data_IF_484040643007
#
_entry.id   IF_484040643007
#
_cell.length_a   1.000
_cell.length_b   1.000
_cell.length_c   1.000
_cell.angle_alpha   90.00
_cell.angle_beta   90.00
_cell.angle_gamma   90.00
#
_symmetry.space_group_name_H-M   'P 1'
#
loop_
_entity.id
_entity.type
_entity.pdbx_description
1 polymer ?
#
# COMPACT_ATOMS: atom_id res chain seq x y z
N UNK A 1 -23.28 1.93 -3.90
CA UNK A 1 -22.03 1.41 -3.19
C UNK A 1 -20.69 2.54 -4.40
N UNK A 2 -20.66 3.57 -3.72
CA UNK A 2 -18.87 4.45 -4.67
C UNK A 2 -18.02 3.46 -4.58
N UNK A 3 -17.56 2.47 -5.52
CA UNK A 3 -16.54 1.88 -5.43
C UNK A 3 -14.95 2.63 -5.13
N UNK A 4 -14.21 2.81 -4.17
CA UNK A 4 -12.83 3.17 -3.96
C UNK A 4 -11.67 3.01 -4.98
N UNK A 5 -11.50 3.15 -5.52
CA UNK A 5 -10.06 2.68 -6.29
C UNK A 5 -8.48 2.77 -5.66
N UNK A 6 -8.13 2.17 -5.59
CA UNK A 6 -6.89 2.07 -5.03
C UNK A 6 -5.56 1.52 -5.83
N UNK A 7 -4.85 2.25 -5.96
CA UNK A 7 -3.74 2.23 -6.80
C UNK A 7 -2.05 1.79 -5.48
N UNK A 8 -1.72 0.69 -5.27
CA UNK A 8 -0.53 0.69 -5.06
C UNK A 8 0.89 0.24 -5.95
N UNK A 9 1.87 0.39 -5.30
CA UNK A 9 3.24 0.37 -5.84
C UNK A 9 4.26 0.42 -5.43
N UNK A 10 5.24 -0.60 -5.51
CA UNK A 10 6.39 -0.65 -4.98
C UNK A 10 7.23 -0.14 -5.77
N UNK A 11 8.20 0.74 -4.64
CA UNK A 11 9.29 1.82 -5.26
C UNK A 11 10.59 0.89 -5.46
N UNK A 12 10.62 0.41 -7.02
CA UNK A 12 12.38 -0.43 -7.55
C UNK A 12 13.14 0.15 -6.85
N UNK A 13 13.21 1.26 -6.96
CA UNK A 13 14.62 1.75 -6.77
C UNK A 13 15.57 1.96 -5.56
N UNK A 14 14.23 2.07 -4.68
CA UNK A 14 14.90 2.50 -3.28
C UNK A 14 14.25 1.39 -2.24
N UNK A 15 14.07 0.39 -3.03
CA UNK A 15 13.60 -1.57 -1.83
C UNK A 15 14.34 -2.16 -1.63
N UNK A 16 14.86 -2.51 -1.04
CA UNK A 16 16.22 -3.79 -0.76
C UNK A 16 15.63 -4.43 0.32
N UNK A 17 15.33 -6.18 0.41
CA UNK A 17 14.81 -7.07 0.94
C UNK A 17 15.96 -6.61 2.14
N UNK A 18 15.24 -6.75 3.42
CA UNK A 18 13.81 -7.18 3.65
C UNK A 18 12.71 -6.10 3.73
N UNK A 19 13.08 -5.02 3.19
CA UNK A 19 12.51 -3.54 3.34
C UNK A 19 12.12 -3.21 1.93
N UNK A 20 10.49 -2.50 2.37
CA UNK A 20 9.97 -2.34 0.57
C UNK A 20 9.18 -0.70 0.70
N UNK A 21 9.63 -0.06 0.40
CA UNK A 21 8.66 1.14 0.27
C UNK A 21 7.99 0.71 -1.06
N UNK A 22 6.94 1.72 -0.74
CA UNK A 22 5.06 1.15 -1.12
C UNK A 22 4.60 2.77 -1.03
N UNK A 23 4.15 3.47 -2.69
CA UNK A 23 3.42 3.72 -2.50
C UNK A 23 2.02 3.98 -2.81
N UNK A 24 0.64 4.42 -2.29
CA UNK A 24 -0.53 3.87 -2.44
C UNK A 24 -1.04 5.40 -2.48
N UNK A 25 -2.46 5.47 -3.58
CA UNK A 25 -3.32 5.96 -3.85
C UNK A 25 -4.59 5.73 -4.01
N UNK A 26 -5.71 6.45 -3.34
CA UNK A 26 -7.01 5.96 -3.38
C UNK A 26 -8.06 7.51 -3.92
N UNK A 27 -8.47 6.64 -4.93
CA UNK A 27 -9.66 8.01 -5.35
C UNK A 27 -10.63 7.25 -5.00
N UNK A 28 -12.01 8.23 -4.95
CA UNK A 28 -13.25 8.07 -4.90
C UNK A 28 -14.33 8.72 -6.29
N UNK A 29 -14.57 8.20 -7.30
CA UNK A 29 -15.29 8.63 -8.45
C UNK A 29 -14.21 9.69 -9.29
N UNK A 30 -12.95 9.38 -9.29
CA UNK A 30 -11.73 10.09 -9.80
C UNK A 30 -11.34 11.14 -9.13
N UNK A 31 -11.95 11.54 -7.71
CA UNK A 31 -11.06 12.00 -7.21
C UNK A 31 -10.06 11.39 -6.19
N UNK A 32 -9.14 12.47 -5.77
CA UNK A 32 -7.94 12.03 -4.50
C UNK A 32 -8.71 12.09 -3.47
N UNK A 33 -8.47 11.23 -2.12
CA UNK A 33 -9.43 11.23 -1.27
C UNK A 33 -7.80 10.74 -0.03
N UNK A 34 -7.16 10.06 -0.81
CA UNK A 34 -5.95 10.05 0.23
C UNK A 34 -4.82 9.66 -0.58
N UNK A 35 -3.26 9.34 -0.04
CA UNK A 35 -2.46 8.84 -1.06
C UNK A 35 -1.12 8.85 0.42
N UNK A 36 -0.17 8.25 0.35
CA UNK A 36 1.29 8.21 1.01
C UNK A 36 1.83 7.33 0.36
N UNK A 37 2.92 7.17 1.17
CA UNK A 37 4.21 6.07 1.22
C UNK A 37 4.73 5.77 2.40
N UNK A 38 4.63 4.47 2.62
CA UNK A 38 4.98 3.40 3.92
C UNK A 38 6.16 2.89 3.58
N UNK A 39 6.59 2.21 4.46
CA UNK A 39 7.48 0.98 4.81
C UNK A 39 7.04 -0.41 5.08
N UNK A 40 6.97 -1.40 3.99
CA UNK A 40 7.16 -2.54 4.73
C UNK A 40 8.06 -4.02 4.59
N UNK A 41 8.20 -4.30 6.06
CA UNK A 41 8.97 -4.61 6.07
C UNK A 41 9.01 -6.38 6.54
N UNK A 42 9.20 -7.48 5.43
CA UNK A 42 8.75 -8.92 5.13
C UNK A 42 8.67 -9.79 6.39
N UNK A 43 9.78 -9.43 6.95
CA UNK A 43 10.49 -10.40 8.04
C UNK A 43 9.54 -9.73 9.53
N UNK A 44 8.69 -8.55 9.52
CA UNK A 44 8.07 -8.25 10.77
C UNK A 44 6.96 -8.86 10.90
N UNK A 45 6.66 -8.76 12.24
CA UNK A 45 5.53 -9.92 12.67
C UNK A 45 4.32 -9.05 12.31
N UNK A 46 4.31 -7.39 12.44
CA UNK A 46 2.95 -6.20 12.32
C UNK A 46 4.25 -5.00 11.71
N UNK A 47 3.51 -5.10 11.16
CA UNK A 47 4.26 -3.68 10.19
C UNK A 47 3.32 -2.93 10.67
N UNK A 48 3.53 -1.61 11.07
CA UNK A 48 2.99 -0.10 11.42
C UNK A 48 2.49 0.71 9.94
N UNK A 49 1.47 0.55 9.64
CA UNK A 49 0.98 1.58 7.67
C UNK A 49 0.28 2.35 8.41
N UNK A 50 0.51 3.70 8.55
CA UNK A 50 0.12 4.73 8.92
C UNK A 50 -0.85 4.86 7.54
N UNK A 51 -2.09 4.66 7.14
CA UNK A 51 -3.27 5.21 6.26
C UNK A 51 -3.69 6.62 6.41
N UNK A 52 -3.95 7.47 5.31
CA UNK A 52 -4.32 8.63 5.46
C UNK A 52 -5.57 8.62 6.09
N UNK A 53 -5.97 9.51 6.74
CA UNK A 53 -6.93 9.56 7.99
C UNK A 53 -8.41 9.52 7.18
N UNK A 54 -8.27 10.49 5.78
CA UNK A 54 -9.28 10.90 5.07
C UNK A 54 -9.77 9.64 4.06
N UNK A 55 -9.17 8.62 4.29
CA UNK A 55 -9.76 7.84 3.64
C UNK A 55 -10.76 6.65 4.73
N UNK A 56 -12.02 6.48 4.16
CA UNK A 56 -12.85 5.58 5.14
C UNK A 56 -12.17 4.66 5.51
N UNK A 57 -12.52 4.07 7.14
CA UNK A 57 -12.30 3.08 7.60
C UNK A 57 -11.72 1.37 7.05
N UNK A 58 -13.04 1.69 6.38
CA UNK A 58 -13.35 0.04 6.03
C UNK A 58 -12.51 0.00 4.75
N UNK A 59 -12.17 1.23 4.17
CA UNK A 59 -11.17 1.30 3.14
C UNK A 59 -9.41 1.21 3.19
N UNK A 60 -9.55 2.06 4.61
CA UNK A 60 -8.03 1.54 5.28
C UNK A 60 -7.54 0.39 5.36
N UNK A 61 -8.09 -0.63 5.95
CA UNK A 61 -8.01 -1.93 5.40
C UNK A 61 -7.50 -2.87 4.30
N UNK A 62 -8.53 -2.17 3.56
CA UNK A 62 -8.21 -2.54 2.17
C UNK A 62 -6.83 -2.23 1.40
N UNK A 63 -6.62 -1.02 2.02
CA UNK A 63 -5.28 -0.30 1.44
C UNK A 63 -3.97 -1.14 1.94
N UNK A 64 -3.95 -1.84 2.81
CA UNK A 64 -3.21 -2.31 3.61
C UNK A 64 -3.10 -3.58 3.52
N UNK A 65 -4.04 -4.45 3.10
CA UNK A 65 -4.10 -5.65 2.28
C UNK A 65 -3.40 -5.28 0.78
N UNK A 66 -4.31 -4.91 0.32
CA UNK A 66 -2.87 -4.21 -1.24
C UNK A 66 -1.75 -4.09 -0.77
N UNK A 67 -1.06 -3.17 0.02
CA UNK A 67 0.01 -3.05 -0.16
C UNK A 67 0.71 -4.08 0.66
N UNK A 68 0.39 -5.31 1.18
CA UNK A 68 1.00 -6.74 1.52
C UNK A 68 0.93 -7.71 -0.01
N UNK A 69 -0.11 -7.01 -0.43
CA UNK A 69 -0.16 -8.20 -1.30
C UNK A 69 0.66 -7.59 -2.70
N UNK A 70 1.26 -6.49 -3.32
CA UNK A 70 1.87 -6.09 -4.07
C UNK A 70 3.29 -5.97 -3.74
N UNK A 71 3.95 -6.19 -1.92
CA UNK A 71 5.10 -6.20 -1.86
C UNK A 71 5.52 -7.61 -2.29
N UNK A 72 4.11 -8.74 -1.93
CA UNK A 72 4.28 -10.21 -2.47
C UNK A 72 4.81 -10.70 -3.38
N UNK A 73 4.26 -10.06 -4.46
CA UNK A 73 3.82 -10.23 -5.85
C UNK A 73 5.23 -9.59 -6.49
N UNK A 74 5.95 -8.34 -6.27
CA UNK A 74 6.81 -8.05 -6.43
C UNK A 74 8.34 -8.71 -6.02
N UNK A 75 8.23 -9.55 -4.58
CA UNK A 75 9.43 -10.34 -4.18
C UNK A 75 8.88 -11.41 -5.32
N UNK A 76 7.85 -12.32 -5.55
CA UNK A 76 7.88 -13.16 -6.19
C UNK A 76 8.14 -13.29 -8.01
N UNK A 77 8.27 -11.80 -8.11
CA UNK A 77 8.94 -11.34 -8.95
C UNK A 77 10.10 -11.42 -9.84
N UNK A 78 11.14 -10.82 -8.38
CA UNK A 78 12.27 -10.71 -8.61
C UNK A 78 12.98 -12.43 -7.98
N UNK A 79 12.26 -13.16 -7.12
CA UNK A 79 12.76 -14.93 -7.02
C UNK A 79 12.01 -15.51 -7.95
#
# INVERSE_FOLDING_TARGET
>A
MSAYHIAVRVDKDNSIDPSYIVHYRVTDEGRLIGDGIVQYHRLAEHNDLPINENIPQGTREQVKNKIAQSVNDYINQIF
#
